data_IF_504375603674
#
_entry.id   IF_504375603674
#
_cell.length_a   1.000
_cell.length_b   1.000
_cell.length_c   1.000
_cell.angle_alpha   90.00
_cell.angle_beta   90.00
_cell.angle_gamma   90.00
#
_symmetry.space_group_name_H-M   'P 1'
#
loop_
_entity.id
_entity.type
_entity.pdbx_description
1 polymer ?
#
# COMPACT_ATOMS: atom_id res chain seq x y z
N UNK A 1 9.96 21.79 -8.43
CA UNK A 1 9.92 20.62 -9.40
C UNK A 1 8.80 20.11 -8.48
N UNK A 2 7.56 19.68 -8.94
CA UNK A 2 6.90 18.16 -8.30
C UNK A 2 7.79 17.32 -8.03
N UNK A 3 7.80 16.95 -6.49
CA UNK A 3 8.00 15.64 -6.27
C UNK A 3 6.96 14.88 -6.33
N UNK A 4 7.57 13.92 -7.43
CA UNK A 4 6.52 12.86 -8.14
C UNK A 4 6.09 11.93 -7.03
N UNK A 5 7.48 11.64 -5.99
CA UNK A 5 7.02 11.01 -5.03
C UNK A 5 5.82 11.32 -3.77
N UNK A 6 6.15 12.60 -3.88
CA UNK A 6 5.18 13.34 -3.00
C UNK A 6 4.10 13.20 -2.94
N UNK A 7 3.36 13.79 -4.95
CA UNK A 7 2.33 13.85 -5.26
C UNK A 7 1.57 11.72 -5.68
N UNK A 8 1.99 11.37 -5.57
CA UNK A 8 1.87 9.53 -5.09
C UNK A 8 1.25 9.69 -4.21
N UNK A 9 1.93 10.03 -2.84
CA UNK A 9 1.96 9.99 -1.73
C UNK A 9 0.97 10.67 -1.32
N UNK A 10 0.30 11.84 -1.41
CA UNK A 10 -0.47 12.46 -1.58
C UNK A 10 -2.20 11.81 -2.18
N UNK A 11 -1.54 10.99 -3.01
CA UNK A 11 -2.88 10.19 -3.86
C UNK A 11 -3.39 9.25 -3.11
N UNK A 12 -1.96 8.27 -2.37
CA UNK A 12 -2.12 6.97 -1.95
C UNK A 12 -2.97 7.09 -0.53
N UNK A 13 -2.88 8.54 0.11
CA UNK A 13 -3.17 8.75 1.80
C UNK A 13 -4.92 8.75 1.07
N UNK A 14 -5.20 9.85 0.10
CA UNK A 14 -6.08 10.28 0.10
C UNK A 14 -7.58 9.05 -0.75
N UNK A 15 -6.77 8.33 -1.83
CA UNK A 15 -7.54 7.39 -2.48
C UNK A 15 -6.48 5.93 -1.16
N UNK A 16 -7.31 5.37 0.26
CA UNK A 16 -7.30 4.19 0.53
C UNK A 16 -8.05 3.03 0.01
N UNK A 17 -7.46 3.07 -1.66
CA UNK A 17 -7.99 1.91 -2.37
C UNK A 17 -6.92 0.50 -2.40
N UNK A 18 -7.08 -0.79 -2.66
CA UNK A 18 -6.44 -2.23 -2.54
C UNK A 18 -5.03 -1.88 -3.28
N UNK A 19 -3.94 -1.61 -2.78
CA UNK A 19 -2.14 -1.85 -3.10
C UNK A 19 -1.83 -3.19 -3.55
N UNK A 20 -0.84 -2.84 -4.43
CA UNK A 20 0.39 -4.07 -4.03
C UNK A 20 1.53 -3.40 -3.84
N UNK A 21 2.18 -3.99 -2.91
CA UNK A 21 3.71 -3.81 -2.51
C UNK A 21 4.27 -4.79 -2.50
N UNK A 22 5.58 -4.39 -3.12
CA UNK A 22 6.49 -5.62 -3.47
C UNK A 22 7.84 -4.93 -2.30
N UNK A 23 8.16 -5.64 -1.70
CA UNK A 23 9.31 -6.19 -0.71
C UNK A 23 10.27 -6.01 -1.69
N UNK A 24 11.73 -5.56 -1.39
CA UNK A 24 13.18 -5.33 -1.90
C UNK A 24 13.26 -6.74 -1.75
N UNK A 25 12.46 -8.11 -1.33
CA UNK A 25 12.48 -9.69 -1.08
C UNK A 25 11.72 -9.92 -2.04
N UNK A 26 11.28 -9.38 -3.18
CA UNK A 26 10.17 -9.51 -3.88
C UNK A 26 8.88 -10.36 -3.56
N UNK A 27 8.76 -10.42 -1.66
CA UNK A 27 7.50 -10.45 -1.32
C UNK A 27 6.29 -9.80 -2.05
N UNK A 28 5.42 -10.09 -2.71
CA UNK A 28 4.27 -9.60 -3.06
C UNK A 28 3.05 -9.53 -1.71
N UNK A 29 3.05 -8.25 -1.58
CA UNK A 29 1.44 -8.24 -0.66
C UNK A 29 0.49 -7.50 -1.08
N UNK A 30 -0.61 -8.29 -1.48
CA UNK A 30 -1.72 -7.49 -2.02
C UNK A 30 -2.88 -7.03 -0.11
N UNK A 31 -2.73 -5.83 -0.50
CA UNK A 31 -4.30 -5.31 0.70
C UNK A 31 -4.52 -4.06 0.15
N UNK A 32 -5.25 -3.35 1.53
CA UNK A 32 -5.83 -1.88 1.66
C UNK A 32 -4.95 -1.06 2.68
N UNK A 33 -4.59 -0.28 1.92
CA UNK A 33 -3.98 0.78 2.96
C UNK A 33 -5.09 1.40 4.08
N UNK A 34 -4.30 1.13 5.56
CA UNK A 34 -5.76 1.78 6.29
C UNK A 34 -4.98 2.85 7.06
N UNK A 35 -3.20 2.70 6.92
CA UNK A 35 -2.72 4.72 7.20
C UNK A 35 -1.62 4.35 6.83
N UNK A 36 -0.86 5.52 6.37
CA UNK A 36 0.82 6.20 6.35
C UNK A 36 1.31 7.21 7.38
N UNK A 37 2.19 6.80 7.69
CA UNK A 37 3.55 7.67 8.07
C UNK A 37 4.39 7.73 6.84
N UNK A 38 5.18 9.18 7.37
CA UNK A 38 6.79 9.28 6.78
C UNK A 38 7.71 8.48 6.25
N UNK A 39 7.35 7.11 7.05
CA UNK A 39 8.33 6.00 6.92
C UNK A 39 7.66 4.18 6.93
N UNK A 40 6.36 4.54 7.29
CA UNK A 40 5.48 3.24 7.74
C UNK A 40 4.16 3.48 6.70
N UNK A 41 4.10 2.18 6.59
CA UNK A 41 3.11 2.03 5.50
C UNK A 41 2.10 0.82 5.98
N UNK A 42 0.59 0.85 6.94
CA UNK A 42 -0.06 0.09 7.25
C UNK A 42 -1.12 -0.73 6.34
N UNK A 43 -0.97 -1.76 6.08
CA UNK A 43 -1.45 -2.92 4.80
C UNK A 43 -2.24 -3.88 5.65
N UNK A 44 -3.69 -3.64 5.23
CA UNK A 44 -4.86 -4.47 6.08
C UNK A 44 -4.89 -5.61 4.66
N UNK A 45 -4.06 -6.84 4.97
CA UNK A 45 -4.16 -7.63 4.09
C UNK A 45 -5.03 -8.75 4.46
N UNK A 46 -6.27 -8.38 3.07
CA UNK A 46 -7.34 -9.74 3.55
C UNK A 46 -6.65 -10.76 2.48
N UNK A 47 -6.49 -11.45 3.48
CA UNK A 47 -6.18 -12.88 3.04
C UNK A 47 -8.03 -13.71 3.01
N UNK A 48 -7.89 -13.54 1.37
CA UNK A 48 -9.26 -14.39 0.96
C UNK A 48 -8.80 -15.54 1.68
N UNK A 49 -9.42 -16.23 2.12
CA UNK A 49 -9.49 -17.85 2.40
C UNK A 49 -9.58 -18.71 1.13
N UNK A 50 -8.53 -18.57 0.62
CA UNK A 50 -8.09 -19.80 -0.63
C UNK A 50 -8.75 -21.29 -0.28
N UNK A 51 -9.54 -21.69 -0.14
CA UNK A 51 -10.15 -22.99 0.21
C UNK A 51 -10.98 -23.16 1.23
N UNK A 52 -12.20 -24.11 1.24
CA UNK A 52 -12.86 -24.96 0.37
C UNK A 52 -14.61 -24.67 -0.16
#
# INVERSE_FOLDING_TARGET
MKDLQEDVYKQLKTKKGGVTVFLKSAVRISGQIITMDKFTVLIMVVFGTCGY
#
